data_IF_929702716540
#
_entry.id   IF_929702716540
#
_cell.length_a   1.000
_cell.length_b   1.000
_cell.length_c   1.000
_cell.angle_alpha   90.00
_cell.angle_beta   90.00
_cell.angle_gamma   90.00
#
_symmetry.space_group_name_H-M   'P 1'
#
loop_
_entity.id
_entity.type
_entity.pdbx_description
1 polymer ?
#
# COMPACT_ATOMS: atom_id res chain seq x y z
N UNK A 1 -20.47 4.01 -4.32
CA UNK A 1 -19.70 2.76 -3.98
C UNK A 1 -19.95 1.67 -4.87
N UNK A 2 -21.11 1.42 -5.52
CA UNK A 2 -21.62 0.69 -6.71
C UNK A 2 -21.01 0.81 -7.93
N UNK A 3 -20.16 1.61 -8.46
CA UNK A 3 -18.92 1.78 -9.54
C UNK A 3 -18.04 0.71 -9.61
N UNK A 4 -17.31 0.20 -8.44
CA UNK A 4 -16.53 -0.67 -8.32
C UNK A 4 -16.95 -2.37 -8.22
N UNK A 5 -16.56 -3.39 -9.06
CA UNK A 5 -16.91 -4.47 -9.50
C UNK A 5 -16.51 -5.29 -8.11
N UNK A 6 -15.37 -4.95 -7.77
CA UNK A 6 -14.78 -5.77 -6.93
C UNK A 6 -15.67 -6.03 -5.37
N UNK A 7 -17.20 -5.34 -5.51
CA UNK A 7 -17.69 -5.25 -4.22
C UNK A 7 -18.96 -6.49 -4.73
N UNK A 8 -18.71 -7.16 -5.54
CA UNK A 8 -20.30 -7.78 -6.19
C UNK A 8 -18.82 -9.31 -6.51
N UNK A 9 -19.99 -10.33 -5.61
CA UNK A 9 -19.41 -11.47 -5.53
C UNK A 9 -19.56 -12.00 -7.21
N UNK A 10 -20.55 -11.54 -7.67
CA UNK A 10 -20.98 -12.02 -8.76
C UNK A 10 -19.72 -11.66 -10.43
N UNK A 11 -19.71 -10.36 -10.16
CA UNK A 11 -18.28 -10.01 -11.13
C UNK A 11 -16.82 -11.36 -10.88
N UNK A 12 -16.96 -11.13 -9.57
CA UNK A 12 -15.77 -12.54 -9.25
C UNK A 12 -15.96 -13.92 -9.95
N UNK A 13 -17.33 -14.57 -9.78
CA UNK A 13 -17.42 -15.73 -10.21
C UNK A 13 -18.07 -15.57 -11.26
N UNK A 14 -18.35 -14.95 -11.89
CA UNK A 14 -18.47 -14.84 -13.94
C UNK A 14 -17.08 -14.50 -14.87
N UNK A 15 -15.90 -14.40 -13.85
CA UNK A 15 -14.77 -14.54 -14.67
C UNK A 15 -13.80 -14.83 -14.27
N UNK A 16 -13.92 -16.01 -13.38
CA UNK A 16 -12.99 -17.29 -12.72
C UNK A 16 -13.31 -18.39 -13.59
N UNK A 17 -12.30 -18.57 -13.17
CA UNK A 17 -12.30 -20.49 -14.25
C UNK A 17 -13.08 -21.24 -12.66
N UNK A 18 -14.67 -21.36 -12.86
CA UNK A 18 -15.37 -22.04 -11.80
C UNK A 18 -14.98 -23.12 -11.11
N UNK A 19 -14.41 -24.16 -12.41
CA UNK A 19 -14.20 -25.80 -11.87
C UNK A 19 -13.11 -25.23 -11.02
N UNK A 20 -11.82 -24.56 -11.13
CA UNK A 20 -10.78 -24.53 -10.02
C UNK A 20 -11.24 -23.63 -9.48
N UNK A 21 -11.90 -23.13 -9.11
CA UNK A 21 -12.83 -22.36 -7.91
C UNK A 21 -13.42 -23.19 -7.35
N UNK A 22 -14.60 -24.21 -8.06
CA UNK A 22 -14.68 -25.26 -7.32
C UNK A 22 -14.02 -26.43 -6.54
N UNK A 23 -13.07 -26.67 -7.18
CA UNK A 23 -12.21 -27.54 -6.38
C UNK A 23 -11.27 -26.99 -5.41
N UNK A 24 -10.78 -25.71 -5.30
CA UNK A 24 -9.89 -25.27 -3.99
C UNK A 24 -11.44 -24.29 -3.13
N UNK A 25 -12.50 -24.06 -3.68
CA UNK A 25 -13.15 -23.44 -2.71
C UNK A 25 -14.62 -24.05 -2.39
N UNK A 26 -14.92 -25.32 -3.27
CA UNK A 26 -16.04 -25.20 -3.47
C UNK A 26 -17.39 -25.85 -1.64
N UNK A 27 -16.64 -26.70 -1.41
CA UNK A 27 -17.19 -26.70 0.04
C UNK A 27 -17.24 -25.56 0.69
N UNK A 28 -16.87 -24.40 0.74
CA UNK A 28 -16.95 -23.37 1.83
C UNK A 28 -17.70 -22.68 1.55
N UNK A 29 -17.50 -22.39 -0.06
CA UNK A 29 -18.75 -21.61 -0.86
C UNK A 29 -20.27 -22.31 -0.85
N UNK A 30 -20.41 -23.69 -0.97
CA UNK A 30 -21.67 -24.29 -0.34
C UNK A 30 -21.98 -23.56 0.71
N UNK A 31 -21.14 -23.81 2.09
CA UNK A 31 -21.71 -23.71 3.00
C UNK A 31 -22.25 -22.44 3.51
N UNK A 32 -21.25 -21.30 2.97
CA UNK A 32 -21.37 -19.94 3.56
C UNK A 32 -22.23 -19.30 2.55
N UNK A 33 -22.57 -19.47 0.90
CA UNK A 33 -23.32 -19.32 0.13
C UNK A 33 -24.52 -20.24 -0.68
N UNK A 34 -24.21 -20.92 -1.11
CA UNK A 34 -24.87 -21.64 -2.15
C UNK A 34 -26.35 -22.45 -1.14
N UNK A 35 -25.76 -22.77 0.06
CA UNK A 35 -27.07 -23.41 0.69
C UNK A 35 -27.92 -22.48 0.97
N UNK A 36 -28.14 -21.15 1.50
CA UNK A 36 -28.98 -20.42 1.46
C UNK A 36 -29.71 -19.49 0.19
N UNK A 37 -28.67 -19.35 -0.68
CA UNK A 37 -29.32 -19.04 -2.33
C UNK A 37 -30.17 -20.31 -2.87
N UNK A 38 -29.62 -21.37 -2.54
CA UNK A 38 -30.79 -22.58 -3.04
C UNK A 38 -31.79 -22.61 -2.24
N UNK A 39 -32.27 -22.17 -1.39
CA UNK A 39 -33.37 -22.30 -0.54
C UNK A 39 -35.32 -21.19 -1.23
N UNK A 40 -34.13 -20.48 -2.51
CA UNK A 40 -34.91 -19.54 -3.34
C UNK A 40 -34.91 -19.68 -4.78
N UNK A 41 -36.09 -19.98 -5.41
CA UNK A 41 -36.20 -19.88 -6.91
C UNK A 41 -35.35 -18.89 -7.61
N UNK A 42 -35.05 -17.91 -6.85
CA UNK A 42 -34.75 -16.48 -7.35
C UNK A 42 -32.85 -16.76 -7.15
N UNK A 43 -32.37 -17.02 -5.95
CA UNK A 43 -31.11 -17.76 -5.35
C UNK A 43 -31.18 -18.33 -6.24
N UNK A 44 -31.43 -19.47 -6.53
CA UNK A 44 -30.97 -20.83 -7.70
C UNK A 44 -30.87 -20.17 -9.24
N UNK A 45 -31.46 -19.17 -9.42
CA UNK A 45 -31.46 -18.59 -10.84
C UNK A 45 -30.32 -17.50 -11.02
N UNK A 46 -29.84 -17.20 -10.07
CA UNK A 46 -28.95 -16.13 -9.86
C UNK A 46 -27.80 -17.16 -9.73
N UNK A 47 -27.49 -18.24 -9.37
CA UNK A 47 -26.46 -18.89 -9.00
C UNK A 47 -26.29 -19.65 -10.04
N UNK A 48 -27.48 -19.86 -11.03
CA UNK A 48 -27.25 -20.73 -12.40
C UNK A 48 -26.51 -19.77 -13.19
N UNK A 49 -27.29 -18.66 -13.62
CA UNK A 49 -26.79 -17.84 -14.46
C UNK A 49 -25.45 -17.09 -14.24
N UNK A 50 -24.87 -17.32 -13.17
CA UNK A 50 -23.67 -16.51 -12.27
C UNK A 50 -22.49 -17.40 -12.87
N UNK A 51 -22.61 -18.63 -12.66
CA UNK A 51 -21.70 -19.49 -12.81
C UNK A 51 -21.45 -20.40 -13.63
N UNK A 52 -22.65 -20.23 -15.02
CA UNK A 52 -22.20 -20.58 -15.63
C UNK A 52 -22.23 -19.99 -17.23
N UNK A 53 -22.66 -18.72 -17.19
CA UNK A 53 -22.43 -17.53 -18.21
C UNK A 53 -20.79 -17.15 -18.35
N UNK A 54 -20.40 -17.16 -19.90
CA UNK A 54 -19.08 -17.36 -20.19
C UNK A 54 -19.12 -15.89 -21.08
N UNK A 55 -19.59 -15.02 -20.98
CA UNK A 55 -20.08 -14.04 -22.10
C UNK A 55 -18.70 -13.47 -23.01
N UNK A 56 -18.07 -13.16 -24.00
CA UNK A 56 -17.25 -12.59 -24.21
C UNK A 56 -16.74 -11.05 -23.32
N UNK A 57 -15.79 -10.66 -23.56
CA UNK A 57 -14.97 -9.47 -22.89
C UNK A 57 -16.24 -7.78 -22.76
N UNK A 58 -16.20 -7.85 -24.31
CA UNK A 58 -17.02 -6.79 -24.96
C UNK A 58 -18.10 -6.89 -24.14
N UNK A 59 -19.02 -8.06 -24.19
CA UNK A 59 -20.25 -7.94 -23.52
C UNK A 59 -20.30 -7.58 -21.73
N UNK A 60 -19.33 -8.39 -21.53
CA UNK A 60 -19.17 -8.60 -20.17
C UNK A 60 -18.66 -7.22 -19.47
N UNK A 61 -17.92 -6.44 -20.34
CA UNK A 61 -17.96 -4.65 -20.25
C UNK A 61 -19.31 -4.20 -20.20
N UNK A 62 -19.75 -4.40 -21.00
CA UNK A 62 -21.32 -4.20 -21.31
C UNK A 62 -22.38 -4.31 -20.18
N UNK A 63 -22.47 -5.48 -19.64
CA UNK A 63 -23.15 -5.38 -18.72
C UNK A 63 -22.84 -5.17 -17.52
N UNK A 64 -21.38 -5.14 -17.17
CA UNK A 64 -21.42 -4.16 -16.03
C UNK A 64 -21.67 -2.53 -16.50
N UNK A 65 -21.36 -1.77 -17.30
CA UNK A 65 -21.84 -0.69 -17.34
C UNK A 65 -23.30 -0.33 -17.73
N UNK A 66 -23.89 -1.29 -17.62
CA UNK A 66 -25.40 -1.19 -17.48
C UNK A 66 -25.93 -0.97 -16.05
N UNK A 67 -25.02 -1.78 -15.32
CA UNK A 67 -25.15 -1.56 -14.01
C UNK A 67 -24.65 -0.34 -13.11
N UNK A 68 -23.82 0.69 -13.86
CA UNK A 68 -22.93 1.74 -13.79
C UNK A 68 -21.30 1.74 -12.92
N UNK A 69 -21.01 -0.11 -13.05
CA UNK A 69 -19.90 -0.59 -13.02
C UNK A 69 -18.68 -0.68 -13.58
N UNK A 70 -17.59 0.42 -13.39
CA UNK A 70 -16.60 1.08 -14.31
C UNK A 70 -15.62 0.97 -13.89
N UNK A 71 -15.16 0.15 -12.78
CA UNK A 71 -13.81 -0.12 -12.31
C UNK A 71 -13.59 -0.90 -11.15
N UNK A 72 -12.41 -2.06 -11.42
CA UNK A 72 -12.63 -3.20 -10.24
C UNK A 72 -11.15 -3.02 -9.73
N UNK A 73 -11.68 -2.40 -8.32
CA UNK A 73 -9.95 -2.00 -7.70
C UNK A 73 -10.27 -2.89 -6.27
N UNK A 74 -9.28 -3.53 -6.17
CA UNK A 74 -9.34 -4.69 -4.98
C UNK A 74 -8.66 -4.07 -3.27
N UNK A 75 -8.90 -4.18 -2.11
CA UNK A 75 -8.51 -4.01 -1.13
C UNK A 75 -6.83 -3.73 -1.12
N UNK A 76 -6.21 -3.09 -0.83
CA UNK A 76 -5.09 -2.39 -0.62
C UNK A 76 -4.53 -3.76 0.93
N UNK A 77 -3.78 -5.04 0.39
CA UNK A 77 -3.13 -5.85 1.50
C UNK A 77 -1.63 -5.71 1.02
N UNK A 78 -0.88 -6.25 2.36
CA UNK A 78 0.18 -6.22 2.21
C UNK A 78 1.06 -7.72 2.46
N UNK A 79 0.28 -8.81 2.42
CA UNK A 79 0.33 -10.32 2.56
C UNK A 79 0.91 -10.77 1.36
N UNK A 80 0.83 -10.13 -0.21
CA UNK A 80 1.40 -10.81 -1.02
C UNK A 80 1.61 -10.04 -2.10
N UNK A 81 3.09 -9.96 -2.56
CA UNK A 81 3.95 -9.70 -3.88
C UNK A 81 2.99 -10.33 -5.23
N UNK A 82 2.19 -8.72 -5.86
CA UNK A 82 2.08 -8.78 -7.38
C UNK A 82 2.94 -9.42 -8.30
N UNK A 83 2.85 -9.98 -8.72
CA UNK A 83 3.70 -10.57 -10.17
C UNK A 83 3.55 -9.41 -11.44
N UNK A 84 4.74 -9.43 -11.73
CA UNK A 84 4.79 -8.33 -13.05
C UNK A 84 5.29 -9.00 -14.00
N UNK A 85 5.48 -9.18 -14.78
CA UNK A 85 6.54 -9.61 -16.13
C UNK A 85 6.34 -8.18 -17.06
N UNK A 86 6.70 -7.42 -16.97
CA UNK A 86 7.15 -6.21 -18.10
C UNK A 86 8.21 -6.77 -19.45
N UNK A 87 7.47 -6.55 -20.30
CA UNK A 87 8.87 -6.50 -21.65
C UNK A 87 8.15 -5.85 -22.89
N UNK A 88 9.31 -5.60 -23.61
CA UNK A 88 9.24 -4.97 -24.83
C UNK A 88 9.63 -6.15 -25.83
N UNK A 89 9.91 -6.17 -27.24
CA UNK A 89 10.58 -6.31 -28.31
C UNK A 89 11.18 -5.11 -28.99
N UNK A 90 12.59 -5.43 -29.10
CA UNK A 90 13.28 -4.51 -30.36
C UNK A 90 13.19 -5.88 -31.63
N UNK A 91 12.50 -5.41 -32.87
CA UNK A 91 12.81 -5.96 -34.27
C UNK A 91 13.87 -5.09 -34.59
N UNK A 92 15.03 -6.16 -35.35
CA UNK A 92 15.82 -5.78 -36.47
C UNK A 92 15.61 -5.60 -37.45
N UNK A 93 15.86 -5.18 -38.58
CA UNK A 93 15.80 -4.35 -39.86
C UNK A 93 15.61 -5.63 -40.86
N UNK A 94 16.29 -7.04 -39.99
CA UNK A 94 16.01 -8.72 -40.83
C UNK A 94 14.56 -9.44 -40.75
N UNK A 95 13.43 -8.04 -39.54
CA UNK A 95 12.19 -9.05 -39.21
C UNK A 95 11.96 -9.67 -37.71
N UNK A 96 13.79 -9.84 -37.33
CA UNK A 96 13.43 -10.82 -36.00
C UNK A 96 13.44 -9.68 -34.93
N UNK A 97 12.85 -10.00 -33.83
CA UNK A 97 11.87 -9.90 -33.07
C UNK A 97 13.14 -10.55 -31.93
N UNK A 98 13.42 -9.64 -30.50
CA UNK A 98 14.30 -9.97 -29.58
C UNK A 98 13.51 -9.40 -28.52
N UNK A 99 12.78 -9.81 -27.30
CA UNK A 99 12.24 -9.66 -26.03
C UNK A 99 13.26 -9.11 -25.27
N UNK A 100 13.09 -7.91 -24.98
CA UNK A 100 13.82 -6.71 -23.62
C UNK A 100 13.01 -7.27 -22.03
N UNK A 101 13.36 -7.78 -21.23
CA UNK A 101 12.14 -7.59 -19.62
C UNK A 101 12.47 -5.91 -19.33
N UNK A 102 11.73 -5.63 -19.06
CA UNK A 102 11.54 -4.03 -18.15
C UNK A 102 12.00 -4.21 -17.17
N UNK A 103 10.99 -5.71 -16.59
CA UNK A 103 10.71 -5.05 -14.67
C UNK A 103 9.91 -6.99 -14.63
N UNK A 104 10.85 -7.93 -14.10
CA UNK A 104 10.33 -8.92 -13.95
C UNK A 104 10.29 -9.21 -12.04
N UNK A 105 9.06 -9.34 -11.49
CA UNK A 105 8.16 -9.65 -10.47
C UNK A 105 7.69 -11.13 -10.20
N UNK A 106 8.12 -11.89 -9.13
CA UNK A 106 7.19 -13.21 -9.05
C UNK A 106 6.24 -12.59 -7.94
N UNK A 107 4.91 -13.41 -8.18
CA UNK A 107 4.30 -13.57 -7.36
C UNK A 107 4.19 -14.31 -6.27
N UNK A 108 4.20 -14.09 -4.80
CA UNK A 108 4.55 -14.90 -3.88
C UNK A 108 3.67 -14.14 -2.79
N UNK A 109 3.51 -15.33 -1.90
CA UNK A 109 2.42 -14.98 -0.24
C UNK A 109 3.78 -14.79 1.02
N UNK A 110 3.49 -13.60 1.30
CA UNK A 110 4.49 -13.01 2.57
C UNK A 110 3.84 -12.72 4.04
N UNK A 111 2.98 -14.12 4.05
CA UNK A 111 2.16 -13.95 5.64
C UNK A 111 3.31 -13.53 6.77
N UNK A 112 4.14 -13.68 6.55
CA UNK A 112 5.33 -13.41 7.86
C UNK A 112 5.72 -12.10 7.90
N UNK A 113 5.30 -11.03 7.08
CA UNK A 113 5.35 -9.60 6.84
C UNK A 113 4.35 -9.17 7.08
N UNK A 114 2.91 -9.82 6.75
CA UNK A 114 1.84 -9.39 6.85
C UNK A 114 1.68 -8.84 7.99
N UNK A 115 0.77 -7.29 7.98
CA UNK A 115 0.58 -6.39 9.05
C UNK A 115 -0.99 -5.55 8.69
N UNK A 116 -1.91 -5.83 7.41
CA UNK A 116 -3.30 -5.33 7.08
C UNK A 116 -4.38 -6.21 7.33
N UNK A 117 -4.15 -7.88 7.69
CA UNK A 117 -5.24 -8.87 7.89
C UNK A 117 -6.39 -8.42 8.87
N UNK A 118 -5.66 -7.62 10.20
CA UNK A 118 -6.55 -7.05 10.74
C UNK A 118 -7.07 -5.99 10.72
N UNK A 119 -7.07 -5.47 9.56
CA UNK A 119 -8.28 -4.23 9.06
C UNK A 119 -9.42 -4.83 8.65
N UNK A 120 -9.11 -6.04 7.41
CA UNK A 120 -9.78 -6.59 6.87
C UNK A 120 -8.77 -8.05 5.94
N UNK A 121 -9.32 -9.60 6.23
CA UNK A 121 -8.28 -10.27 6.23
C UNK A 121 -8.27 -11.47 4.78
N UNK A 122 -10.34 -10.60 4.26
CA UNK A 122 -10.67 -10.95 2.92
C UNK A 122 -11.16 -12.29 2.40
N UNK A 123 -11.92 -12.34 1.78
CA UNK A 123 -12.88 -13.53 1.62
C UNK A 123 -12.78 -14.97 1.84
N UNK A 124 -11.27 -15.45 1.48
CA UNK A 124 -10.78 -16.60 1.68
C UNK A 124 -10.38 -16.72 3.12
N UNK A 125 -10.73 -15.70 4.20
CA UNK A 125 -10.24 -16.21 5.39
C UNK A 125 -11.69 -16.25 6.03
N UNK A 126 -12.89 -15.35 5.65
CA UNK A 126 -14.60 -15.76 6.20
C UNK A 126 -14.80 -17.11 5.09
N UNK A 127 -14.40 -17.17 4.38
CA UNK A 127 -14.37 -19.00 3.91
C UNK A 127 -14.16 -20.23 4.67
N UNK A 128 -12.81 -20.01 5.14
CA UNK A 128 -12.23 -21.01 6.14
C UNK A 128 -12.45 -20.80 7.37
N UNK A 129 -13.09 -19.41 7.76
CA UNK A 129 -13.36 -19.39 9.11
C UNK A 129 -15.12 -20.06 9.22
N UNK A 130 -15.28 -19.81 8.40
CA UNK A 130 -16.96 -21.15 8.14
C UNK A 130 -16.89 -22.29 8.08
N UNK A 131 -15.96 -22.48 7.16
CA UNK A 131 -15.78 -24.24 7.42
C UNK A 131 -14.97 -24.91 8.56
N UNK A 132 -14.23 -24.60 9.61
CA UNK A 132 -13.22 -24.72 10.31
C UNK A 132 -14.39 -24.91 11.51
N UNK A 133 -14.32 -26.27 12.19
CA UNK A 133 -14.95 -26.35 13.82
C UNK A 133 -14.53 -25.37 14.45
N UNK A 134 -13.66 -25.50 14.91
CA UNK A 134 -12.97 -24.89 15.93
C UNK A 134 -13.34 -23.20 15.86
N UNK A 135 -13.58 -22.66 14.76
CA UNK A 135 -13.63 -20.84 14.73
C UNK A 135 -15.08 -20.57 15.28
N UNK A 136 -15.61 -19.28 15.66
CA UNK A 136 -16.44 -18.96 16.10
C UNK A 136 -17.63 -18.68 14.79
N UNK A 137 -17.63 -19.19 14.23
CA UNK A 137 -18.67 -19.30 12.93
C UNK A 137 -18.76 -20.50 12.14
N UNK A 138 -18.71 -21.61 12.78
CA UNK A 138 -18.69 -22.75 12.13
C UNK A 138 -19.72 -23.15 11.58
N UNK A 139 -20.32 -23.50 10.26
CA UNK A 139 -21.36 -23.88 9.24
C UNK A 139 -22.17 -22.64 9.26
N UNK A 140 -21.68 -21.76 9.58
CA UNK A 140 -22.59 -20.13 9.07
C UNK A 140 -22.70 -19.97 7.49
N UNK A 141 -23.55 -19.07 7.52
CA UNK A 141 -23.82 -18.35 5.96
C UNK A 141 -23.16 -16.71 5.96
N UNK A 142 -22.58 -16.81 5.16
CA UNK A 142 -22.32 -15.14 4.68
C UNK A 142 -23.37 -14.01 3.83
N UNK A 143 -24.78 -14.96 3.55
CA UNK A 143 -25.13 -14.27 2.94
C UNK A 143 -26.43 -13.60 4.30
N UNK A 144 -26.52 -12.43 4.21
CA UNK A 144 -26.64 -11.40 5.10
C UNK A 144 -28.18 -11.09 5.76
N UNK A 145 -29.41 -11.59 4.84
CA UNK A 145 -30.70 -12.18 4.53
C UNK A 145 -31.06 -13.55 5.50
N UNK A 146 -29.81 -14.24 5.83
CA UNK A 146 -29.63 -15.88 6.23
C UNK A 146 -30.36 -15.67 7.77
N UNK A 147 -31.11 -16.39 8.48
CA UNK A 147 -31.47 -16.52 9.80
C UNK A 147 -30.16 -17.09 10.32
N UNK A 148 -29.22 -17.97 9.97
CA UNK A 148 -27.86 -18.28 10.51
C UNK A 148 -26.83 -17.40 9.76
N UNK A 149 -26.94 -16.05 9.40
CA UNK A 149 -26.02 -15.23 9.28
C UNK A 149 -24.67 -15.04 10.09
N UNK A 150 -23.45 -15.34 9.59
CA UNK A 150 -22.15 -15.66 10.72
C UNK A 150 -22.13 -14.58 11.19
N UNK A 151 -22.22 -13.23 11.19
CA UNK A 151 -21.75 -12.15 12.17
C UNK A 151 -22.99 -11.54 12.35
N UNK A 152 -24.17 -12.30 12.92
CA UNK A 152 -25.62 -12.29 13.76
C UNK A 152 -25.48 -11.57 15.20
N UNK A 153 -24.47 -13.17 15.64
CA UNK A 153 -24.31 -12.81 16.91
C UNK A 153 -22.53 -12.45 17.55
N UNK A 154 -21.51 -12.25 16.47
CA UNK A 154 -20.65 -12.34 16.91
C UNK A 154 -19.83 -11.06 16.01
N UNK A 155 -18.75 -10.46 16.00
CA UNK A 155 -17.95 -9.23 14.98
C UNK A 155 -16.94 -9.94 14.49
N UNK A 156 -16.71 -9.94 13.32
CA UNK A 156 -15.03 -10.27 12.36
C UNK A 156 -13.83 -9.66 13.49
N UNK A 157 -14.13 -8.87 14.40
CA UNK A 157 -12.60 -8.33 15.43
C UNK A 157 -12.83 -9.71 16.37
N UNK A 158 -14.12 -10.22 16.90
CA UNK A 158 -13.88 -11.23 18.10
C UNK A 158 -13.45 -12.52 17.36
N UNK A 159 -13.73 -13.30 15.84
CA UNK A 159 -13.53 -13.86 15.13
C UNK A 159 -11.99 -13.48 14.86
N UNK A 160 -11.54 -12.68 14.91
CA UNK A 160 -10.00 -12.36 14.74
C UNK A 160 -8.92 -12.51 15.68
N UNK A 161 -9.60 -11.63 17.01
CA UNK A 161 -8.96 -12.25 18.70
C UNK A 161 -8.64 -14.14 18.75
N UNK A 162 -9.98 -14.49 18.48
CA UNK A 162 -10.39 -16.31 18.39
C UNK A 162 -8.85 -16.90 17.50
N UNK A 163 -8.95 -16.12 16.22
CA UNK A 163 -7.79 -17.19 15.15
C UNK A 163 -6.80 -16.40 15.38
N UNK A 164 -5.81 -15.42 16.27
CA UNK A 164 -4.99 -15.13 16.52
C UNK A 164 -4.36 -13.70 15.68
N UNK A 165 -5.36 -13.48 14.59
CA UNK A 165 -4.45 -12.34 14.10
C UNK A 165 -4.79 -10.92 14.64
N UNK A 166 -5.91 -10.74 15.86
CA UNK A 166 -5.90 -9.45 16.23
C UNK A 166 -5.14 -9.78 18.10
N UNK A 167 -4.10 -9.02 18.58
CA UNK A 167 -4.03 -9.71 19.99
C UNK A 167 -5.24 -8.94 20.62
N UNK A 168 -4.83 -9.61 22.03
CA UNK A 168 -6.14 -9.45 23.40
C UNK A 168 -5.08 -9.90 24.37
N UNK A 169 -5.02 -8.62 25.21
CA UNK A 169 -6.16 -7.30 24.69
C UNK A 169 -5.11 -6.37 24.07
N UNK A 170 -6.16 -5.65 23.22
CA UNK A 170 -5.69 -4.71 22.23
C UNK A 170 -4.45 -3.61 23.13
N UNK A 171 -3.35 -3.42 22.72
CA UNK A 171 -2.35 -2.35 23.08
C UNK A 171 -2.75 -0.73 22.50
N UNK A 172 -2.64 0.57 23.78
CA UNK A 172 -3.07 1.55 23.27
C UNK A 172 -2.96 1.84 21.92
N UNK A 173 -1.85 1.79 20.95
CA UNK A 173 -1.99 2.28 19.84
C UNK A 173 -3.76 1.75 18.94
N UNK A 174 -3.98 0.35 19.24
CA UNK A 174 -4.99 -0.54 18.12
C UNK A 174 -5.98 0.31 18.90
N UNK A 175 -6.41 0.69 20.61
CA UNK A 175 -7.15 1.09 20.98
C UNK A 175 -7.69 2.49 20.41
N UNK A 176 -6.76 3.48 20.31
CA UNK A 176 -6.59 4.63 19.75
C UNK A 176 -7.30 4.34 18.11
N UNK A 177 -6.47 3.20 17.27
CA UNK A 177 -6.81 3.17 15.71
C UNK A 177 -8.52 2.77 15.90
N UNK A 178 -9.08 1.84 17.09
CA UNK A 178 -10.10 1.20 16.93
C UNK A 178 -10.98 2.60 17.08
N UNK A 179 -10.77 3.10 17.77
CA UNK A 179 -11.85 4.22 17.95
C UNK A 179 -11.53 5.36 17.08
N UNK A 180 -10.61 5.32 16.40
CA UNK A 180 -10.80 6.50 15.48
C UNK A 180 -11.13 5.92 13.49
N UNK A 181 -10.76 4.73 13.48
CA UNK A 181 -11.08 4.32 12.41
C UNK A 181 -12.38 3.25 11.69
N UNK A 182 -12.61 2.62 13.66
CA UNK A 182 -13.68 1.91 13.84
C UNK A 182 -13.47 0.60 13.69
N UNK A 183 -14.35 -0.30 13.98
CA UNK A 183 -13.43 -2.04 14.69
C UNK A 183 -12.87 -2.51 13.40
N UNK A 184 -12.17 -3.29 14.24
CA UNK A 184 -10.88 -4.38 13.06
C UNK A 184 -11.82 -5.07 12.59
N UNK A 185 -11.50 -5.58 11.56
CA UNK A 185 -12.28 -6.72 10.22
C UNK A 185 -12.95 -6.11 9.79
N UNK A 186 -13.25 -4.34 9.69
CA UNK A 186 -14.00 -3.93 8.78
C UNK A 186 -13.97 -2.45 8.71
N UNK A 187 -12.56 -2.68 8.21
CA UNK A 187 -11.64 -0.90 8.16
C UNK A 187 -10.99 -1.49 6.11
N UNK A 188 -12.06 -1.26 5.11
CA UNK A 188 -11.23 -0.65 4.29
C UNK A 188 -10.40 -0.40 3.65
N UNK A 189 -9.20 -0.56 3.47
CA UNK A 189 -7.87 -0.05 2.80
C UNK A 189 -8.08 0.22 1.35
N UNK A 190 -7.20 1.30 0.65
CA UNK A 190 -7.04 1.42 -0.90
C UNK A 190 -5.81 2.45 -1.01
N UNK A 191 -4.98 2.06 -2.12
CA UNK A 191 -3.93 2.42 -2.52
C UNK A 191 -4.20 3.63 -2.96
N UNK A 192 -3.00 4.61 -2.62
CA UNK A 192 -3.46 6.16 -2.68
C UNK A 192 -2.22 6.19 -3.85
N UNK A 193 -2.45 6.30 -5.29
CA UNK A 193 -1.25 6.43 -6.35
C UNK A 193 -0.51 8.06 -6.06
N UNK A 194 1.26 7.77 -6.05
CA UNK A 194 1.35 8.94 -6.10
C UNK A 194 0.45 10.36 -7.15
N UNK A 195 0.21 11.09 -6.71
CA UNK A 195 -0.39 11.95 -8.03
C UNK A 195 0.40 12.48 -9.27
N UNK A 196 -0.07 12.48 -10.35
CA UNK A 196 0.43 12.57 -11.67
C UNK A 196 1.23 13.63 -12.01
N UNK A 197 0.59 14.82 -11.07
CA UNK A 197 1.40 16.31 -11.34
C UNK A 197 2.96 16.15 -10.41
N UNK A 198 2.66 15.43 -9.81
CA UNK A 198 3.82 14.99 -8.53
C UNK A 198 4.86 14.29 -9.34
N UNK A 199 4.41 13.42 -9.88
CA UNK A 199 5.39 12.60 -11.32
C UNK A 199 5.83 13.40 -12.24
N UNK A 200 5.03 14.09 -12.67
CA UNK A 200 5.45 15.01 -14.11
C UNK A 200 6.71 15.90 -13.79
N UNK A 201 6.10 16.60 -12.51
CA UNK A 201 7.30 17.76 -11.98
C UNK A 201 8.66 16.95 -11.65
N UNK A 202 8.72 15.67 -11.24
CA UNK A 202 10.02 15.32 -10.97
C UNK A 202 10.63 14.61 -12.26
N UNK A 203 9.98 14.14 -12.99
CA UNK A 203 10.39 13.55 -14.57
C UNK A 203 10.53 14.56 -14.86
N UNK A 204 10.09 15.87 -15.23
CA UNK A 204 10.42 16.94 -15.77
C UNK A 204 11.67 17.88 -15.12
N UNK A 205 12.15 17.76 -13.73
CA UNK A 205 12.83 18.31 -13.30
C UNK A 205 14.34 16.98 -13.69
N UNK A 206 14.39 15.86 -13.58
CA UNK A 206 15.28 15.18 -13.75
C UNK A 206 15.20 15.33 -15.31
N UNK A 207 14.62 15.42 -16.33
CA UNK A 207 14.92 15.72 -17.90
C UNK A 207 15.70 17.26 -18.13
N UNK A 208 14.92 17.93 -17.22
CA UNK A 208 15.94 19.40 -17.03
C UNK A 208 17.88 19.15 -16.83
N UNK A 209 17.33 18.56 -15.57
CA UNK A 209 18.93 18.34 -14.94
C UNK A 209 20.22 17.25 -15.73
N UNK A 210 19.21 16.24 -16.14
CA UNK A 210 20.21 15.82 -16.96
C UNK A 210 20.65 16.72 -18.93
N UNK A 211 19.86 17.07 -19.10
CA UNK A 211 20.15 18.19 -20.13
C UNK A 211 21.43 18.88 -19.68
N UNK A 212 21.35 19.75 -18.85
CA UNK A 212 22.03 20.71 -18.19
C UNK A 212 23.51 19.88 -17.72
N UNK A 213 23.60 18.95 -17.51
CA UNK A 213 24.47 17.72 -17.05
C UNK A 213 25.09 17.45 -18.74
N UNK A 214 24.44 17.31 -19.78
CA UNK A 214 24.77 16.77 -20.83
C UNK A 214 25.31 17.73 -21.67
N UNK A 215 25.13 19.30 -21.36
CA UNK A 215 25.44 20.65 -22.52
C UNK A 215 26.56 21.30 -21.93
N UNK A 216 27.25 20.55 -20.54
CA UNK A 216 28.26 21.77 -19.98
C UNK A 216 29.41 20.78 -18.84
N UNK A 217 30.77 20.99 -19.44
CA UNK A 217 31.36 20.89 -17.80
C UNK A 217 31.86 21.38 -16.88
N UNK A 218 31.17 22.69 -16.61
CA UNK A 218 30.97 23.48 -15.73
C UNK A 218 29.53 22.93 -14.90
N UNK A 219 28.91 22.65 -15.02
CA UNK A 219 27.05 22.05 -14.73
C UNK A 219 27.99 20.39 -14.11
N UNK A 220 29.09 19.50 -14.61
CA UNK A 220 29.39 18.59 -14.68
C UNK A 220 30.19 18.62 -13.14
N UNK A 221 30.68 19.58 -12.88
CA UNK A 221 31.88 19.83 -12.23
C UNK A 221 30.97 20.02 -10.68
N UNK A 222 30.54 21.19 -11.36
CA UNK A 222 29.44 21.75 -10.10
C UNK A 222 28.77 20.12 -9.01
N UNK A 223 27.87 19.62 -10.19
CA UNK A 223 26.99 18.51 -9.85
C UNK A 223 28.20 17.59 -8.84
N UNK A 224 29.04 17.55 -9.64
CA UNK A 224 30.45 16.37 -8.72
C UNK A 224 30.68 16.53 -7.69
N UNK A 225 30.82 18.03 -7.10
CA UNK A 225 31.11 17.99 -5.83
C UNK A 225 30.56 18.50 -4.96
N UNK A 226 28.93 18.65 -5.26
CA UNK A 226 27.79 17.91 -3.99
C UNK A 226 28.33 17.00 -3.33
N UNK A 227 28.37 16.91 -1.98
CA UNK A 227 28.73 16.10 -0.90
C UNK A 227 27.68 14.71 -0.89
N UNK A 228 28.04 13.85 -0.83
CA UNK A 228 26.61 13.04 -1.12
C UNK A 228 26.47 12.88 0.89
N UNK A 229 24.68 12.99 1.47
CA UNK A 229 24.51 12.85 2.31
C UNK A 229 24.40 11.40 2.37
N UNK A 230 25.48 10.86 3.52
CA UNK A 230 25.73 9.48 3.84
C UNK A 230 24.72 8.99 4.47
N UNK A 231 23.34 8.99 4.40
CA UNK A 231 22.04 8.50 4.84
C UNK A 231 21.97 9.52 6.47
N UNK A 232 22.63 10.31 6.46
CA UNK A 232 22.48 11.63 7.84
C UNK A 232 21.16 12.24 7.39
N UNK A 233 20.05 11.95 7.40
CA UNK A 233 18.71 12.52 7.35
C UNK A 233 17.89 11.87 8.02
N UNK A 234 17.58 12.58 9.13
CA UNK A 234 16.30 12.19 10.21
C UNK A 234 15.44 13.53 10.74
N UNK A 235 14.41 14.32 9.57
CA UNK A 235 13.83 15.05 9.74
C UNK A 235 13.08 14.82 10.55
N UNK A 236 12.03 15.63 11.10
CA UNK A 236 11.07 15.62 11.85
C UNK A 236 10.03 17.02 11.26
N UNK A 237 8.69 16.64 11.14
CA UNK A 237 8.12 17.85 10.73
C UNK A 237 7.98 18.62 12.39
N UNK A 238 7.96 20.02 11.95
CA UNK A 238 8.16 21.53 13.18
C UNK A 238 7.13 21.03 14.10
N UNK A 239 6.02 21.03 13.50
CA UNK A 239 4.68 21.05 14.41
C UNK A 239 4.96 19.74 15.22
N UNK A 240 5.62 18.98 15.00
CA UNK A 240 5.60 17.52 15.70
C UNK A 240 7.06 17.77 16.88
N UNK A 241 7.67 18.37 16.79
CA UNK A 241 9.21 18.84 17.48
C UNK A 241 8.85 20.26 18.61
N UNK A 242 7.77 20.66 18.13
CA UNK A 242 7.02 21.80 18.73
C UNK A 242 6.21 20.86 19.91
N UNK A 243 5.94 19.88 19.62
CA UNK A 243 5.19 19.01 20.68
C UNK A 243 6.03 18.57 21.82
N UNK A 244 6.95 17.84 21.18
CA UNK A 244 7.79 17.56 22.11
C UNK A 244 7.87 16.23 22.66
N UNK A 245 6.78 15.10 21.72
CA UNK A 245 6.69 13.98 22.35
C UNK A 245 7.70 12.68 22.04
N UNK A 246 7.62 11.41 23.09
CA UNK A 246 8.32 10.56 22.31
C UNK A 246 7.16 10.05 21.95
N UNK A 247 8.33 9.20 20.17
CA UNK A 247 7.62 8.69 19.53
C UNK A 247 7.85 6.71 19.94
N UNK A 248 6.53 5.93 20.45
CA UNK A 248 6.39 4.75 21.42
C UNK A 248 6.16 3.61 19.51
N UNK A 249 6.82 3.71 18.99
CA UNK A 249 6.14 3.02 17.77
C UNK A 249 5.95 4.43 16.06
N UNK A 250 4.84 3.52 15.38
CA UNK A 250 5.14 4.63 13.81
C UNK A 250 4.12 3.42 13.30
N UNK A 251 4.26 2.23 12.69
CA UNK A 251 3.27 1.62 12.19
C UNK A 251 1.89 1.62 12.97
N UNK A 252 1.12 2.00 12.29
CA UNK A 252 -0.58 2.04 12.70
C UNK A 252 -0.77 0.78 12.74
N UNK A 253 -0.17 -0.29 11.77
CA UNK A 253 -0.27 -1.66 11.62
C UNK A 253 0.11 -2.37 12.41
N UNK A 254 0.89 -1.87 13.57
CA UNK A 254 1.60 -2.77 14.10
C UNK A 254 1.53 -2.05 16.12
N UNK A 255 1.45 -3.22 17.20
CA UNK A 255 1.24 -2.82 18.23
C UNK A 255 2.54 -1.55 18.58
N UNK A 256 2.04 -0.78 19.67
CA UNK A 256 3.47 0.24 20.15
C UNK A 256 4.29 -0.34 20.85
N UNK A 257 5.62 0.16 21.18
CA UNK A 257 6.86 -0.56 21.52
C UNK A 257 6.74 0.06 22.75
N UNK A 258 7.15 -0.53 23.32
CA UNK A 258 7.78 -0.25 25.19
C UNK A 258 8.49 1.36 24.97
N UNK A 259 8.13 1.69 25.84
CA UNK A 259 8.48 3.51 26.05
C UNK A 259 9.63 3.64 27.02
N UNK A 260 11.06 1.85 26.96
CA UNK A 260 12.04 2.05 27.57
C UNK A 260 12.61 2.22 25.68
N UNK A 261 11.80 1.91 24.46
CA UNK A 261 12.96 2.14 23.30
C UNK A 261 11.83 3.63 22.49
N UNK A 262 11.89 4.29 23.74
CA UNK A 262 10.96 5.42 22.79
C UNK A 262 12.16 6.40 22.60
N UNK A 263 12.31 7.25 21.43
CA UNK A 263 13.33 8.52 21.23
C UNK A 263 12.23 9.23 20.96
N UNK A 264 12.81 11.04 21.60
CA UNK A 264 12.22 12.13 20.80
C UNK A 264 12.04 12.23 19.71
N UNK A 265 10.90 12.65 19.26
CA UNK A 265 10.79 12.93 17.68
C UNK A 265 11.74 13.90 16.99
N UNK A 266 12.10 14.62 18.02
CA UNK A 266 13.52 15.43 17.91
C UNK A 266 14.64 14.58 17.09
N UNK A 267 14.91 13.11 17.58
CA UNK A 267 15.38 12.48 16.92
C UNK A 267 15.24 11.97 15.16
N UNK A 268 14.03 12.10 14.68
CA UNK A 268 13.42 11.87 13.55
C UNK A 268 12.30 11.16 13.70
N UNK A 269 11.70 10.52 12.45
CA UNK A 269 10.47 10.32 12.42
C UNK A 269 10.42 8.28 12.36
N UNK A 270 9.99 7.84 13.39
CA UNK A 270 9.47 6.31 13.13
C UNK A 270 8.66 5.87 11.72
N UNK A 271 8.78 4.82 11.17
CA UNK A 271 7.95 4.33 9.97
C UNK A 271 6.63 4.52 9.94
N UNK A 272 5.85 5.23 9.38
CA UNK A 272 4.44 5.11 9.69
C UNK A 272 3.54 4.23 8.97
N UNK A 273 3.73 3.69 8.36
CA UNK A 273 3.22 2.73 7.39
C UNK A 273 4.41 2.12 6.64
N UNK A 274 4.22 0.65 6.02
CA UNK A 274 4.95 -0.14 5.31
C UNK A 274 4.68 -0.84 5.07
N UNK A 275 4.36 -1.38 3.78
CA UNK A 275 3.99 -2.25 2.99
C UNK A 275 4.79 -3.61 2.72
N UNK A 276 6.20 -2.88 3.02
CA UNK A 276 7.27 -4.32 2.97
C UNK A 276 8.14 -4.45 4.37
N UNK A 277 7.78 -3.78 5.55
CA UNK A 277 8.13 -4.12 6.83
C UNK A 277 7.30 -4.72 7.91
N UNK A 278 7.83 -5.88 8.38
CA UNK A 278 6.64 -6.52 9.63
C UNK A 278 6.73 -5.60 11.12
N UNK A 279 5.97 -6.48 11.98
CA UNK A 279 5.61 -5.74 12.94
C UNK A 279 7.39 -6.16 13.54
N UNK A 280 7.83 -5.24 14.68
CA UNK A 280 8.90 -5.56 15.68
C UNK A 280 8.38 -4.82 16.87
N UNK A 281 9.44 -5.22 18.06
CA UNK A 281 9.16 -5.13 19.07
C UNK A 281 10.28 -3.83 19.14
N UNK A 282 11.06 -3.38 18.23
CA UNK A 282 11.67 -1.88 18.08
C UNK A 282 10.84 -1.15 17.32
N UNK A 283 11.65 -0.17 17.48
CA UNK A 283 10.68 1.42 16.64
C UNK A 283 11.77 1.08 15.89
N UNK A 284 11.35 1.15 14.39
CA UNK A 284 12.17 0.87 13.04
C UNK A 284 12.29 2.68 12.46
N UNK A 285 13.04 3.53 12.23
CA UNK A 285 13.14 4.71 11.77
C UNK A 285 12.52 5.07 10.65
N UNK A 286 12.42 5.84 10.03
CA UNK A 286 11.75 6.61 8.59
C UNK A 286 13.44 6.39 8.09
N UNK A 287 13.92 5.18 7.09
CA UNK A 287 14.82 5.51 6.16
C UNK A 287 14.58 6.14 5.10
N UNK A 288 15.75 7.22 4.75
CA UNK A 288 15.60 8.33 3.87
C UNK A 288 16.80 8.35 2.81
N UNK A 289 17.00 8.09 1.97
CA UNK A 289 18.03 7.52 0.59
C UNK A 289 18.27 8.52 -0.02
N UNK A 290 18.83 10.07 0.37
CA UNK A 290 19.26 10.99 -0.61
C UNK A 290 20.23 10.72 -1.42
N UNK A 291 19.99 10.95 -2.91
CA UNK A 291 20.82 11.21 -4.19
C UNK A 291 21.16 12.48 -4.40
N UNK A 292 22.46 12.93 -5.27
CA UNK A 292 22.37 14.28 -5.62
C UNK A 292 21.22 14.90 -6.54
N UNK A 293 20.65 13.89 -7.52
CA UNK A 293 19.49 14.36 -8.38
C UNK A 293 18.43 14.70 -7.36
N UNK A 294 18.25 13.22 -6.40
CA UNK A 294 16.78 13.82 -5.22
C UNK A 294 17.00 15.60 -4.59
N UNK A 295 18.33 15.47 -4.14
CA UNK A 295 18.67 16.91 -3.44
C UNK A 295 18.40 17.91 -4.51
N UNK A 296 18.52 18.25 -5.36
CA UNK A 296 18.90 19.18 -6.54
C UNK A 296 16.97 19.50 -7.11
N UNK A 297 16.89 17.86 -7.18
CA UNK A 297 15.44 18.28 -7.62
C UNK A 297 14.20 18.75 -6.79
N UNK A 298 14.42 18.32 -5.36
CA UNK A 298 13.75 18.81 -4.32
C UNK A 298 14.23 20.50 -3.61
N UNK A 299 15.68 20.51 -3.70
CA UNK A 299 15.80 21.83 -3.60
C UNK A 299 15.38 22.74 -4.80
N UNK A 300 14.99 22.53 -6.13
CA UNK A 300 14.27 23.31 -6.90
C UNK A 300 12.68 23.69 -6.69
N UNK A 301 12.09 22.02 -6.46
CA UNK A 301 10.78 21.91 -6.27
C UNK A 301 10.03 22.91 -4.84
N UNK A 302 10.78 22.82 -4.23
CA UNK A 302 11.05 23.30 -2.54
C UNK A 302 11.32 25.17 -2.89
N UNK A 303 12.16 25.52 -3.88
CA UNK A 303 12.28 26.97 -4.53
C UNK A 303 13.25 27.54 -3.14
N UNK A 304 14.38 26.76 -2.47
CA UNK A 304 14.96 26.45 -1.99
C UNK A 304 16.35 28.04 -2.20
N UNK A 305 16.24 28.88 -1.72
CA UNK A 305 16.69 29.87 -2.64
C UNK A 305 17.71 31.13 -1.68
N UNK A 306 17.25 30.89 -0.53
CA UNK A 306 18.07 31.54 0.74
C UNK A 306 18.81 31.01 1.93
N UNK A 307 19.92 31.69 2.35
CA UNK A 307 20.61 30.98 3.46
C UNK A 307 19.99 30.77 4.64
N UNK A 308 18.81 31.52 4.68
CA UNK A 308 18.27 31.96 6.13
C UNK A 308 16.77 30.09 5.85
N UNK A 309 16.04 29.87 4.63
CA UNK A 309 15.62 28.90 4.15
C UNK A 309 16.13 27.36 4.43
N UNK A 310 17.58 27.37 3.89
CA UNK A 310 18.56 26.23 4.20
C UNK A 310 18.43 26.11 5.78
N UNK A 311 19.47 27.31 6.55
CA UNK A 311 18.77 27.28 7.90
C UNK A 311 17.65 25.96 8.71
N UNK A 312 16.48 27.19 8.17
CA UNK A 312 15.32 26.88 8.62
C UNK A 312 15.27 25.68 8.37
N UNK A 313 15.61 24.73 6.92
CA UNK A 313 15.35 23.34 6.54
C UNK A 313 16.40 22.39 7.61
N UNK A 314 17.37 22.71 7.69
CA UNK A 314 18.60 21.87 8.17
C UNK A 314 18.37 21.88 9.82
N UNK A 315 17.69 22.95 10.81
CA UNK A 315 16.79 22.81 11.62
C UNK A 315 16.30 21.46 11.76
N UNK A 316 15.42 21.36 11.31
CA UNK A 316 14.12 20.56 10.83
C UNK A 316 15.38 18.31 11.41
N UNK A 317 16.36 18.48 10.65
CA UNK A 317 17.40 16.96 10.71
C UNK A 317 18.50 17.45 12.19
N UNK A 318 18.11 17.89 13.38
CA UNK A 318 18.62 18.45 14.50
C UNK A 318 19.96 17.53 14.81
N UNK A 319 19.81 16.04 14.39
CA UNK A 319 21.08 15.16 14.53
C UNK A 319 22.41 15.39 13.49
N UNK A 320 21.78 16.05 12.14
CA UNK A 320 22.84 16.03 11.24
C UNK A 320 22.74 17.77 10.88
N UNK A 321 22.62 18.95 11.46
CA UNK A 321 22.12 20.27 10.93
C UNK A 321 23.63 20.28 10.43
N UNK A 322 24.62 20.17 10.96
CA UNK A 322 26.47 20.86 10.34
C UNK A 322 26.47 20.42 9.27
N UNK A 323 26.56 18.78 9.19
CA UNK A 323 26.03 18.23 7.77
C UNK A 323 25.40 18.71 6.53
N UNK A 324 24.18 18.85 7.11
CA UNK A 324 22.63 18.86 6.16
C UNK A 324 23.14 20.64 5.78
N UNK A 325 23.53 21.65 6.13
CA UNK A 325 24.12 23.02 6.50
C UNK A 325 25.25 22.69 4.92
N UNK A 326 26.08 21.93 4.37
CA UNK A 326 26.98 21.50 3.68
C UNK A 326 26.76 20.79 2.44
N UNK A 327 25.75 20.04 2.59
CA UNK A 327 25.35 19.57 0.95
C UNK A 327 23.89 20.14 0.52
N UNK A 328 23.61 21.17 1.42
CA UNK A 328 22.26 21.92 0.72
C UNK A 328 22.44 23.09 0.15
N UNK A 329 23.77 23.87 0.52
CA UNK A 329 24.66 24.33 0.48
C UNK A 329 25.01 24.84 -1.15
N UNK A 330 25.35 23.41 -1.06
CA UNK A 330 26.43 22.70 -2.62
C UNK A 330 25.38 22.66 -3.31
N UNK A 331 24.10 22.10 -2.73
CA UNK A 331 22.80 21.78 -3.61
C UNK A 331 22.62 23.07 -4.20
N UNK A 332 22.25 23.95 -3.51
CA UNK A 332 21.74 25.54 -4.18
C UNK A 332 22.72 26.17 -4.85
N UNK A 333 24.07 26.16 -4.91
CA UNK A 333 25.06 27.04 -5.57
C UNK A 333 25.06 25.78 -7.05
N UNK A 334 24.33 25.10 -7.23
CA UNK A 334 24.76 24.20 -8.45
C UNK A 334 23.63 24.18 -8.94
N UNK A 335 22.75 24.65 -8.59
CA UNK A 335 21.87 24.89 -9.46
C UNK A 335 21.81 26.22 -10.27
N UNK A 336 22.40 27.20 -9.76
CA UNK A 336 23.03 28.81 -10.73
C UNK A 336 23.14 28.31 -12.02
N UNK A 337 24.38 27.78 -12.39
CA UNK A 337 25.05 27.11 -13.64
C UNK A 337 24.03 26.74 -14.32
N UNK A 338 23.17 25.96 -13.48
CA UNK A 338 22.25 25.11 -14.81
C UNK A 338 20.78 26.20 -15.18
N UNK A 339 20.65 27.32 -14.79
CA UNK A 339 19.55 27.94 -15.14
C UNK A 339 20.15 29.51 -16.31
N UNK A 340 21.45 29.73 -16.61
CA UNK A 340 21.61 30.33 -17.60
C UNK A 340 21.74 29.50 -19.13
#
# INVERSE_FOLDING_TARGET
MTANGALFLESVLRNVDYNSFRNCWGRAFDVTVAIELNRSTFGQSWLSATTQSRLSIDDEVSYWQQYGINHFDTQWQNFKLLGLVNSYAVSNMFGMSYPFTLQYQNASFRFEKETTLKMYWGLACDLTAATHNTSQIPGLSLVRSSPSYAFANTSLASVLRANGTLPSPLGNAFVVMQNILGPFGSVDMYYIPCPLDAKLAVRQSLVLLRRALDGGVAAQSSYSQISHPLNNLSPAPKAWTDIGFAAVGGNLLCEATTFASAFPVSFGMTTLTSWGSACYSLAIWTSWYLTREAMIVSAIMSNLTSPAMIADTCAQNALYTTTCLVYLNQTVESTRPMSS
#
